data_IF_770609947971
#
_entry.id   IF_770609947971
#
_cell.length_a   1.000
_cell.length_b   1.000
_cell.length_c   1.000
_cell.angle_alpha   90.00
_cell.angle_beta   90.00
_cell.angle_gamma   90.00
#
_symmetry.space_group_name_H-M   'P 1'
#
loop_
_entity.id
_entity.type
_entity.pdbx_description
1 polymer ?
#
# COMPACT_ATOMS: atom_id res chain seq x y z
N UNK A 1 28.44 -16.16 -68.15
CA UNK A 1 27.23 -17.49 -67.92
C UNK A 1 25.93 -16.49 -67.61
N UNK A 2 25.18 -16.18 -67.70
CA UNK A 2 24.40 -14.93 -67.24
C UNK A 2 23.11 -15.74 -66.39
N UNK A 3 22.95 -15.64 -65.25
CA UNK A 3 21.78 -16.12 -64.75
C UNK A 3 20.04 -15.61 -65.37
N UNK A 4 19.51 -16.34 -65.98
CA UNK A 4 18.60 -16.98 -66.23
C UNK A 4 17.22 -16.99 -65.22
N UNK A 5 16.60 -16.07 -64.50
CA UNK A 5 15.60 -16.18 -63.13
C UNK A 5 13.76 -17.11 -64.23
N UNK A 6 13.39 -18.10 -63.25
CA UNK A 6 12.14 -18.33 -63.42
C UNK A 6 11.26 -17.64 -62.88
N UNK A 7 10.80 -16.82 -63.63
CA UNK A 7 9.51 -15.46 -63.38
C UNK A 7 7.82 -16.45 -63.54
N UNK A 8 7.56 -17.08 -62.89
CA UNK A 8 6.14 -18.27 -62.51
C UNK A 8 4.83 -16.92 -61.54
N UNK A 9 3.67 -17.00 -62.04
CA UNK A 9 2.49 -16.05 -61.52
C UNK A 9 2.20 -17.04 -60.75
N UNK A 10 2.44 -17.83 -60.15
CA UNK A 10 2.07 -19.02 -58.52
C UNK A 10 2.59 -18.28 -57.47
N UNK A 11 3.79 -17.37 -57.67
CA UNK A 11 4.44 -16.94 -56.32
C UNK A 11 3.74 -15.87 -55.71
N UNK A 12 3.18 -15.06 -56.44
CA UNK A 12 2.12 -13.68 -56.63
C UNK A 12 0.76 -14.21 -55.41
N UNK A 13 0.19 -14.99 -56.17
CA UNK A 13 -0.90 -15.24 -55.30
C UNK A 13 -0.69 -16.14 -54.05
N UNK A 14 0.43 -16.84 -53.76
CA UNK A 14 0.52 -17.44 -52.60
C UNK A 14 0.95 -16.30 -51.32
N UNK A 15 1.57 -15.46 -51.71
CA UNK A 15 1.84 -14.36 -50.87
C UNK A 15 0.46 -12.98 -50.26
N UNK A 16 -0.74 -13.58 -51.06
CA UNK A 16 -1.80 -12.57 -51.10
C UNK A 16 -2.32 -12.95 -50.19
N UNK A 17 -2.97 -14.82 -50.71
CA UNK A 17 -3.35 -15.54 -49.68
C UNK A 17 -2.71 -15.47 -48.17
N UNK A 18 -1.55 -15.70 -47.83
CA UNK A 18 -0.53 -14.96 -46.82
C UNK A 18 -0.93 -13.74 -45.91
N UNK A 19 -1.43 -12.79 -46.63
CA UNK A 19 -2.03 -11.76 -46.51
C UNK A 19 -3.51 -11.39 -45.45
N UNK A 20 -4.02 -12.63 -45.55
CA UNK A 20 -5.58 -12.58 -45.70
C UNK A 20 -5.69 -12.97 -44.05
N UNK A 21 -4.79 -13.72 -43.47
CA UNK A 21 -4.70 -14.74 -42.27
C UNK A 21 -3.94 -14.30 -41.17
N UNK A 22 -3.45 -12.57 -41.22
CA UNK A 22 -3.44 -12.19 -39.74
C UNK A 22 -4.65 -11.56 -39.36
N UNK A 23 -6.01 -11.87 -39.28
CA UNK A 23 -6.92 -11.19 -38.11
C UNK A 23 -5.96 -11.66 -36.73
N UNK A 24 -5.93 -10.41 -36.08
CA UNK A 24 -5.42 -10.40 -34.98
C UNK A 24 -6.35 -10.85 -33.97
N UNK A 25 -6.67 -12.39 -33.73
CA UNK A 25 -7.14 -12.63 -32.58
C UNK A 25 -6.51 -12.09 -31.56
N UNK A 26 -6.95 -10.70 -31.42
CA UNK A 26 -7.05 -10.13 -29.91
C UNK A 26 -8.33 -10.55 -29.17
N UNK A 27 -7.87 -11.63 -28.42
CA UNK A 27 -8.79 -12.37 -27.22
C UNK A 27 -8.64 -11.14 -26.16
N UNK A 28 -9.70 -9.69 -26.68
CA UNK A 28 -9.80 -8.73 -25.50
C UNK A 28 -9.62 -9.08 -24.43
N UNK A 29 -8.40 -8.40 -23.85
CA UNK A 29 -8.27 -8.76 -22.43
C UNK A 29 -8.60 -7.64 -22.00
N UNK A 30 -9.88 -7.23 -21.64
CA UNK A 30 -10.22 -6.00 -20.51
C UNK A 30 -9.74 -5.84 -19.45
N UNK A 31 -9.23 -4.70 -18.86
CA UNK A 31 -9.04 -4.53 -18.08
C UNK A 31 -9.29 -3.30 -16.97
N UNK A 32 -9.67 -3.50 -15.94
CA UNK A 32 -10.65 -2.20 -15.15
C UNK A 32 -9.46 -2.36 -13.92
N UNK A 33 -9.94 -1.21 -12.92
CA UNK A 33 -9.68 -0.71 -12.04
C UNK A 33 -10.38 -0.33 -11.06
N UNK A 34 -10.69 -0.67 -9.83
CA UNK A 34 -11.78 -0.32 -8.81
C UNK A 34 -10.75 -0.19 -7.13
N UNK A 35 -11.12 1.06 -6.47
CA UNK A 35 -10.52 0.50 -5.04
C UNK A 35 -10.98 -0.24 -4.26
N UNK A 36 -10.39 -0.63 -3.68
CA UNK A 36 -10.96 -1.64 -2.35
C UNK A 36 -11.67 -0.48 -1.60
N UNK A 37 -12.61 -1.15 -0.68
CA UNK A 37 -13.78 -0.46 0.05
C UNK A 37 -14.67 -0.10 -0.79
N UNK A 38 -14.72 0.00 -1.89
CA UNK A 38 -15.83 0.59 -3.02
C UNK A 38 -17.41 -0.02 -2.37
N UNK A 39 -18.03 1.05 -2.30
CA UNK A 39 -19.82 0.70 -2.12
C UNK A 39 -19.66 -0.21 -2.84
N UNK A 40 -21.04 -1.16 -2.62
CA UNK A 40 -21.72 -1.97 -3.16
C UNK A 40 -22.39 -1.03 -4.03
N UNK A 41 -22.65 -1.75 -5.17
CA UNK A 41 -23.14 -0.77 -6.48
C UNK A 41 -22.30 -0.18 -7.11
N UNK A 42 -21.09 0.56 -6.51
CA UNK A 42 -20.15 1.17 -7.16
C UNK A 42 -19.41 0.32 -9.16
N UNK A 43 -19.69 1.42 -9.90
CA UNK A 43 -19.25 1.24 -11.41
C UNK A 43 -18.14 0.80 -11.63
N UNK A 44 -17.57 -0.48 -11.83
CA UNK A 44 -16.47 -0.87 -12.21
C UNK A 44 -16.58 -0.06 -13.85
N UNK A 45 -17.10 -1.03 -14.65
CA UNK A 45 -16.80 -0.35 -16.34
C UNK A 45 -18.31 -0.72 -16.94
N UNK A 46 -17.92 -1.43 -18.33
CA UNK A 46 -19.18 -1.33 -19.51
C UNK A 46 -18.76 -2.82 -19.76
N UNK A 47 -19.02 -3.93 -19.57
CA UNK A 47 -18.35 -5.18 -20.60
C UNK A 47 -19.03 -5.40 -21.30
N UNK A 48 -20.63 -4.93 -21.48
CA UNK A 48 -21.18 -5.31 -22.95
C UNK A 48 -20.23 -4.35 -23.95
N UNK A 49 -20.09 -2.69 -23.95
CA UNK A 49 -19.31 -2.24 -24.48
C UNK A 49 -17.91 -3.01 -25.05
N UNK A 50 -16.74 -3.04 -23.88
CA UNK A 50 -16.06 -3.59 -23.99
C UNK A 50 -15.60 -4.74 -24.88
N UNK A 51 -16.46 -6.13 -24.44
CA UNK A 51 -16.25 -7.18 -25.26
C UNK A 51 -17.36 -7.23 -26.54
N UNK A 52 -17.68 -5.97 -26.87
CA UNK A 52 -18.63 -5.51 -27.78
C UNK A 52 -19.49 -6.54 -27.84
N UNK A 53 -20.69 -7.04 -27.30
CA UNK A 53 -21.43 -8.07 -26.84
C UNK A 53 -23.32 -6.65 -26.43
N UNK A 54 -24.10 -7.23 -27.43
CA UNK A 54 -24.73 -6.09 -27.46
C UNK A 54 -25.67 -6.62 -26.31
N UNK A 55 -26.56 -5.39 -25.62
CA UNK A 55 -26.93 -5.80 -24.17
C UNK A 55 -27.98 -6.97 -24.10
N UNK A 56 -28.70 -6.90 -25.27
CA UNK A 56 -29.87 -7.77 -25.29
C UNK A 56 -29.03 -9.66 -25.90
N UNK A 57 -28.00 -9.59 -26.14
CA UNK A 57 -27.25 -10.69 -26.01
C UNK A 57 -26.81 -10.90 -24.41
N UNK A 58 -26.60 -10.18 -23.44
CA UNK A 58 -26.00 -10.45 -22.41
C UNK A 58 -27.40 -11.33 -21.46
N UNK A 59 -28.53 -11.03 -21.78
CA UNK A 59 -29.40 -12.12 -20.94
C UNK A 59 -29.71 -13.33 -21.75
N UNK A 60 -29.60 -12.97 -23.38
CA UNK A 60 -30.71 -14.17 -24.35
C UNK A 60 -29.49 -15.02 -24.59
N UNK A 61 -28.25 -14.67 -24.68
CA UNK A 61 -26.97 -15.89 -24.28
C UNK A 61 -26.53 -16.03 -22.67
N UNK A 62 -27.07 -16.01 -21.76
CA UNK A 62 -26.74 -15.94 -20.80
C UNK A 62 -25.63 -15.80 -20.37
N UNK A 63 -25.11 -14.99 -20.26
CA UNK A 63 -23.52 -14.55 -19.94
C UNK A 63 -23.80 -14.72 -17.98
N UNK A 64 -22.75 -15.00 -17.88
CA UNK A 64 -22.59 -15.35 -16.45
C UNK A 64 -20.77 -15.17 -16.40
N UNK A 65 -20.91 -14.15 -14.63
CA UNK A 65 -19.27 -14.59 -14.74
C UNK A 65 -19.23 -16.06 -13.67
N UNK A 66 -17.89 -16.66 -13.87
CA UNK A 66 -17.64 -17.73 -13.59
C UNK A 66 -16.16 -16.83 -12.80
N UNK A 67 -16.28 -17.20 -11.34
CA UNK A 67 -15.98 -17.33 -10.14
C UNK A 67 -15.06 -17.99 -10.10
N UNK A 68 -13.43 -18.34 -9.85
CA UNK A 68 -12.69 -19.31 -9.41
C UNK A 68 -12.48 -19.66 -7.96
N UNK A 69 -13.38 -18.55 -7.20
CA UNK A 69 -13.01 -17.86 -6.06
C UNK A 69 -14.60 -18.12 -5.55
N UNK A 70 -14.30 -18.94 -4.13
CA UNK A 70 -15.90 -18.43 -3.60
C UNK A 70 -16.82 -17.55 -3.36
N UNK A 71 -15.87 -16.56 -2.88
CA UNK A 71 -16.40 -15.07 -3.15
C UNK A 71 -16.16 -14.44 -4.04
N UNK A 72 -17.53 -13.74 -4.09
CA UNK A 72 -17.80 -12.93 -5.83
C UNK A 72 -18.28 -11.72 -5.84
N UNK A 73 -16.92 -10.65 -5.84
CA UNK A 73 -16.87 -9.92 -5.50
C UNK A 73 -17.94 -8.58 -6.41
N UNK A 74 -18.20 -8.95 -7.68
CA UNK A 74 -18.06 -8.33 -8.52
C UNK A 74 -19.51 -9.11 -9.15
N UNK A 75 -20.57 -8.28 -10.17
CA UNK A 75 -21.52 -8.98 -10.39
C UNK A 75 -21.95 -7.81 -11.77
N UNK A 76 -22.66 -8.27 -12.99
CA UNK A 76 -23.15 -7.37 -13.59
C UNK A 76 -24.43 -7.61 -14.66
N UNK A 77 -25.13 -6.00 -14.74
CA UNK A 77 -26.16 -5.97 -14.79
C UNK A 77 -26.50 -6.07 -16.34
N UNK A 78 -27.16 -7.33 -16.52
CA UNK A 78 -27.61 -8.25 -17.80
C UNK A 78 -28.81 -6.58 -18.74
N UNK A 79 -28.96 -6.01 -18.00
CA UNK A 79 -29.96 -5.05 -18.89
C UNK A 79 -29.15 -4.11 -19.14
N UNK A 80 -27.99 -3.35 -18.53
CA UNK A 80 -27.22 -2.55 -19.15
C UNK A 80 -25.71 -2.75 -19.69
N UNK A 81 -25.14 -3.87 -19.24
CA UNK A 81 -23.70 -4.74 -19.34
C UNK A 81 -23.61 -3.66 -18.58
N UNK A 82 -23.41 -3.06 -17.50
CA UNK A 82 -22.29 -2.45 -16.38
C UNK A 82 -21.86 -3.84 -15.54
N UNK A 83 -20.78 -3.64 -15.02
CA UNK A 83 -20.05 -4.49 -14.08
C UNK A 83 -20.10 -3.59 -12.73
N UNK A 84 -20.19 -4.40 -11.44
CA UNK A 84 -20.07 -3.21 -10.32
C UNK A 84 -19.63 -4.19 -9.51
N UNK A 85 -19.42 -3.61 -8.00
CA UNK A 85 -19.21 -4.24 -7.10
C UNK A 85 -20.35 -4.59 -6.31
N UNK A 86 -20.30 -5.87 -5.97
CA UNK A 86 -21.15 -6.69 -5.48
C UNK A 86 -21.22 -7.15 -4.07
N UNK A 87 -19.89 -6.89 -3.63
CA UNK A 87 -19.62 -7.46 -2.06
C UNK A 87 -18.18 -6.68 -1.74
N UNK A 88 -18.03 -6.62 -0.47
CA UNK A 88 -16.84 -5.82 -0.12
C UNK A 88 -15.36 -6.48 -0.70
N UNK A 89 -14.90 -5.43 -0.32
CA UNK A 89 -13.38 -5.98 -1.58
C UNK A 89 -12.00 -5.16 -0.45
N UNK A 90 -11.69 -6.50 0.29
CA UNK A 90 -10.43 -6.28 1.16
C UNK A 90 -9.11 -6.34 0.37
N UNK A 91 -8.40 -5.36 0.26
CA UNK A 91 -7.05 -5.95 -0.76
C UNK A 91 -6.52 -6.71 0.13
N UNK A 92 -6.61 -6.79 1.31
CA UNK A 92 -5.06 -7.22 1.92
C UNK A 92 -5.49 -8.71 2.09
N UNK A 93 -6.77 -8.76 1.97
CA UNK A 93 -7.73 -10.48 2.31
C UNK A 93 -7.04 -10.85 1.03
N UNK A 94 -7.54 -10.13 0.05
CA UNK A 94 -7.26 -10.74 -1.57
C UNK A 94 -5.45 -10.67 -1.79
N UNK A 95 -4.62 -10.08 -1.68
CA UNK A 95 -3.37 -9.91 -2.08
C UNK A 95 -2.31 -10.05 -1.00
N UNK A 96 -2.73 -9.38 0.34
CA UNK A 96 -1.89 -9.62 1.79
C UNK A 96 -1.16 -8.47 1.20
N UNK A 97 0.49 -8.55 1.67
CA UNK A 97 1.36 -7.32 1.55
C UNK A 97 1.79 -7.56 0.19
N UNK A 98 1.19 -7.56 -1.44
CA UNK A 98 1.19 -7.74 -2.74
C UNK A 98 1.35 -5.99 -3.41
N UNK A 99 2.18 -5.66 -3.64
CA UNK A 99 2.10 -4.15 -4.30
C UNK A 99 1.23 -4.42 -5.48
N UNK A 100 0.96 -5.57 -6.19
CA UNK A 100 -0.03 -5.26 -7.33
C UNK A 100 -1.43 -6.20 -6.55
N UNK A 101 -2.13 -6.16 -6.92
CA UNK A 101 -3.72 -6.57 -6.61
C UNK A 101 -5.07 -6.37 -7.88
N UNK A 102 -4.61 -8.14 -8.08
CA UNK A 102 -5.76 -7.71 -9.04
C UNK A 102 -6.42 -9.21 -8.98
N UNK A 103 -7.71 -9.38 -9.30
CA UNK A 103 -8.73 -10.32 -9.59
C UNK A 103 -9.25 -10.26 -10.52
N UNK A 104 -8.64 -11.85 -11.35
CA UNK A 104 -8.73 -12.62 -13.08
C UNK A 104 -10.87 -12.83 -12.33
N UNK A 105 -11.40 -12.26 -13.75
CA UNK A 105 -12.63 -12.53 -13.92
C UNK A 105 -12.64 -13.36 -15.69
N UNK A 106 -13.66 -14.74 -15.50
CA UNK A 106 -14.08 -15.21 -16.27
C UNK A 106 -15.19 -15.05 -16.71
N UNK A 107 -16.14 -15.49 -17.66
CA UNK A 107 -17.03 -15.05 -18.17
C UNK A 107 -17.32 -15.69 -19.36
N UNK A 108 -18.47 -16.28 -19.14
CA UNK A 108 -19.26 -17.12 -20.25
C UNK A 108 -20.19 -17.07 -20.21
N UNK A 109 -20.37 -16.87 -22.17
CA UNK A 109 -21.49 -16.48 -23.06
C UNK A 109 -22.10 -18.05 -24.10
N UNK A 110 -23.74 -18.41 -24.11
CA UNK A 110 -23.43 -19.34 -24.51
C UNK A 110 -24.20 -18.68 -25.80
N UNK A 111 -24.07 -20.35 -26.89
CA UNK A 111 -24.86 -19.83 -28.33
C UNK A 111 -24.26 -18.58 -29.27
N UNK A 112 -23.02 -18.63 -29.92
CA UNK A 112 -22.16 -19.52 -29.62
C UNK A 112 -21.10 -19.61 -28.40
N UNK A 113 -20.91 -20.41 -27.59
CA UNK A 113 -19.78 -21.01 -26.68
C UNK A 113 -18.79 -19.90 -26.99
N UNK A 114 -18.40 -18.64 -26.00
CA UNK A 114 -17.23 -17.86 -25.28
C UNK A 114 -17.02 -17.42 -24.21
N UNK A 115 -15.68 -17.69 -24.42
CA UNK A 115 -14.74 -17.38 -22.88
C UNK A 115 -14.03 -16.00 -23.02
N UNK A 116 -14.24 -15.03 -22.29
CA UNK A 116 -13.84 -13.77 -22.12
C UNK A 116 -13.11 -13.81 -20.67
N UNK A 117 -11.65 -13.16 -20.44
CA UNK A 117 -11.36 -12.77 -20.08
C UNK A 117 -10.95 -11.40 -19.49
N UNK A 118 -11.04 -11.38 -17.86
CA UNK A 118 -11.23 -9.98 -17.61
C UNK A 118 -9.94 -9.68 -16.53
N UNK A 119 -9.34 -8.87 -15.84
CA UNK A 119 -8.61 -8.52 -15.24
C UNK A 119 -9.47 -7.02 -14.15
N UNK A 120 -9.74 -7.12 -12.80
CA UNK A 120 -10.04 -5.51 -12.59
C UNK A 120 -8.32 -5.77 -11.51
N UNK A 121 -8.18 -4.48 -11.25
CA UNK A 121 -7.10 -4.22 -10.70
C UNK A 121 -7.48 -3.64 -9.09
N UNK A 122 -6.78 -4.35 -8.09
CA UNK A 122 -7.44 -2.98 -6.58
C UNK A 122 -6.66 -2.45 -6.39
N UNK A 123 -7.47 -0.97 -6.16
CA UNK A 123 -6.47 -0.10 -5.61
C UNK A 123 -6.45 0.21 -4.62
N UNK A 124 -5.71 0.06 -3.66
CA UNK A 124 -4.84 0.15 -2.15
C UNK A 124 -5.92 1.71 -1.82
N UNK A 125 -6.31 1.57 -0.87
CA UNK A 125 -6.71 2.45 0.45
C UNK A 125 -6.21 2.70 1.85
N UNK A 126 -5.61 3.77 2.19
CA UNK A 126 -5.42 4.10 3.15
C UNK A 126 -6.15 4.00 4.64
N UNK A 127 -6.74 2.65 4.35
CA UNK A 127 -7.84 2.66 5.52
C UNK A 127 -7.29 1.28 7.03
N UNK A 128 -6.29 0.75 6.79
CA UNK A 128 -5.54 0.34 8.20
C UNK A 128 -4.12 1.87 8.38
N UNK A 129 -4.11 1.65 9.67
CA UNK A 129 -3.46 2.44 10.39
C UNK A 129 -2.12 1.68 10.66
N UNK A 130 -0.70 2.18 10.72
CA UNK A 130 0.53 1.98 11.49
C UNK A 130 0.18 1.34 12.64
N UNK A 131 0.58 0.49 13.28
CA UNK A 131 0.48 -0.08 14.79
C UNK A 131 2.07 -0.34 15.06
N UNK A 132 2.21 -0.31 16.74
CA UNK A 132 3.13 -1.05 17.01
C UNK A 132 2.40 -2.29 17.89
N UNK A 133 3.68 -3.33 18.54
CA UNK A 133 3.02 -4.48 18.57
C UNK A 133 2.54 -4.47 20.75
N UNK A 134 3.13 -2.70 20.98
CA UNK A 134 2.94 -2.48 22.29
C UNK A 134 2.63 -1.14 22.21
N UNK A 135 2.02 -0.67 23.11
CA UNK A 135 1.60 0.77 23.43
C UNK A 135 2.03 1.95 24.17
N UNK A 136 3.07 1.01 25.07
CA UNK A 136 4.12 2.08 25.73
C UNK A 136 5.52 1.36 25.00
N UNK A 137 6.49 2.37 25.01
CA UNK A 137 7.65 1.55 24.51
C UNK A 137 8.83 2.44 26.28
N UNK A 138 9.25 1.23 26.67
CA UNK A 138 10.13 1.68 28.24
C UNK A 138 11.54 1.53 27.52
N UNK A 139 12.28 3.03 27.95
CA UNK A 139 13.54 3.42 27.52
C UNK A 139 14.18 3.53 28.70
N UNK A 140 15.20 2.71 29.39
CA UNK A 140 15.70 3.46 30.44
C UNK A 140 17.19 4.57 30.34
N UNK A 141 17.47 5.69 30.43
CA UNK A 141 18.02 6.48 30.11
C UNK A 141 18.79 7.29 31.02
N UNK A 142 20.46 6.79 30.92
CA UNK A 142 20.92 7.29 32.65
C UNK A 142 21.40 9.00 32.68
N UNK A 143 21.35 9.16 33.04
CA UNK A 143 21.59 10.96 33.67
C UNK A 143 23.01 10.89 32.47
N UNK A 144 23.78 10.06 32.96
CA UNK A 144 25.55 10.21 32.45
C UNK A 144 25.28 10.02 30.79
N UNK A 145 24.02 9.54 30.45
CA UNK A 145 23.78 9.68 28.75
C UNK A 145 24.56 10.84 28.43
N UNK A 146 25.24 10.70 27.04
CA UNK A 146 25.76 12.08 25.67
C UNK A 146 24.86 12.15 25.00
N UNK A 147 25.11 13.59 25.21
CA UNK A 147 24.24 14.53 24.00
C UNK A 147 24.72 14.14 22.44
N UNK A 148 23.76 13.25 21.60
CA UNK A 148 24.11 12.73 20.45
C UNK A 148 24.04 10.75 20.58
N UNK A 149 23.51 10.34 22.03
CA UNK A 149 23.88 9.22 21.90
C UNK A 149 22.04 8.50 21.49
N UNK A 150 21.63 7.63 20.49
CA UNK A 150 20.77 6.81 20.43
C UNK A 150 20.15 5.77 20.76
N UNK A 151 18.51 5.89 20.82
CA UNK A 151 17.70 4.89 21.47
C UNK A 151 17.08 4.37 20.31
N UNK A 152 17.34 3.48 20.08
CA UNK A 152 16.16 2.84 18.86
C UNK A 152 15.15 2.04 19.86
N UNK A 153 14.21 2.88 18.58
CA UNK A 153 12.62 2.11 18.49
C UNK A 153 12.24 0.98 17.55
N UNK A 154 11.29 0.45 18.23
CA UNK A 154 10.39 -0.79 17.42
C UNK A 154 9.91 -0.09 16.13
N UNK A 155 10.12 -0.64 15.14
CA UNK A 155 9.52 -0.45 13.90
C UNK A 155 8.12 -0.70 13.51
N UNK A 156 7.13 0.08 13.11
CA UNK A 156 5.59 0.12 13.63
C UNK A 156 5.15 -1.06 12.02
N UNK A 157 4.31 -1.42 12.17
CA UNK A 157 3.43 -2.52 10.91
C UNK A 157 2.32 -1.93 10.37
N UNK A 158 2.46 -1.41 8.98
CA UNK A 158 1.11 -1.30 8.39
C UNK A 158 0.90 -2.68 6.96
N UNK A 159 0.02 -2.42 7.14
CA UNK A 159 -0.79 -4.08 5.85
C UNK A 159 -0.87 -3.26 5.17
N UNK A 160 -1.16 -1.87 4.32
CA UNK A 160 -1.23 -0.95 3.39
C UNK A 160 0.00 -1.20 2.67
N UNK A 161 -0.38 -1.02 1.03
CA UNK A 161 1.23 -0.79 0.16
C UNK A 161 0.96 0.49 0.07
N UNK A 162 1.98 0.12 -0.96
CA UNK A 162 2.97 1.29 -1.93
C UNK A 162 2.98 2.82 -1.11
N UNK A 163 1.86 3.92 -1.58
CA UNK A 163 2.50 5.47 -1.12
C UNK A 163 1.19 5.12 0.79
N UNK A 164 0.10 3.86 0.84
CA UNK A 164 -0.39 4.28 1.89
C UNK A 164 0.21 3.79 2.89
N UNK A 165 1.29 3.00 2.79
CA UNK A 165 2.31 2.32 3.57
C UNK A 165 2.66 3.41 5.01
N UNK A 166 3.04 3.02 5.91
CA UNK A 166 4.17 4.13 6.53
C UNK A 166 5.21 4.70 6.02
N UNK A 167 5.56 5.54 6.19
CA UNK A 167 6.13 6.28 5.08
C UNK A 167 7.36 7.17 6.00
N UNK A 168 7.32 7.45 6.94
CA UNK A 168 7.95 7.91 8.01
C UNK A 168 7.22 8.14 9.93
N UNK A 169 7.93 8.60 10.83
CA UNK A 169 7.55 9.09 12.16
C UNK A 169 7.99 10.28 12.13
N UNK A 170 7.25 11.04 13.54
CA UNK A 170 7.57 12.59 13.93
C UNK A 170 7.09 12.28 15.27
N UNK A 171 8.17 13.23 16.15
CA UNK A 171 8.58 12.98 17.59
C UNK A 171 7.31 14.01 17.99
N UNK A 172 6.42 14.28 18.91
CA UNK A 172 5.86 15.23 19.89
C UNK A 172 6.88 16.54 20.25
N UNK A 173 6.81 17.60 20.22
CA UNK A 173 7.75 18.77 20.70
C UNK A 173 8.42 18.13 21.82
N UNK A 174 9.43 18.16 21.95
CA UNK A 174 10.36 17.85 23.07
C UNK A 174 11.84 19.10 22.66
N UNK A 175 12.72 19.31 23.83
CA UNK A 175 13.57 19.79 23.24
C UNK A 175 14.71 18.58 24.28
N UNK A 176 14.75 17.51 24.66
CA UNK A 176 15.12 16.64 25.06
C UNK A 176 15.75 15.46 24.17
N UNK A 177 14.90 15.44 23.25
CA UNK A 177 14.94 14.39 22.12
C UNK A 177 14.75 14.97 20.79
N UNK A 178 15.62 14.33 19.62
CA UNK A 178 14.68 14.08 18.37
C UNK A 178 14.84 13.04 17.46
N UNK A 179 13.92 12.76 16.53
CA UNK A 179 13.63 11.29 15.83
C UNK A 179 14.36 11.58 14.65
N UNK A 180 15.44 10.56 14.72
CA UNK A 180 16.60 10.28 13.29
C UNK A 180 15.36 8.78 12.78
N UNK A 181 15.52 9.29 11.53
CA UNK A 181 14.44 8.08 10.81
C UNK A 181 15.19 7.76 9.17
N UNK A 182 15.99 6.30 9.42
CA UNK A 182 17.08 6.00 8.18
C UNK A 182 15.99 5.18 7.30
N UNK A 183 16.03 5.16 6.13
CA UNK A 183 15.00 4.63 4.88
C UNK A 183 15.97 4.16 3.73
N UNK A 184 15.76 2.87 3.25
CA UNK A 184 15.97 2.52 2.15
C UNK A 184 15.05 2.17 1.08
N UNK A 185 15.04 3.36 0.31
CA UNK A 185 14.27 3.23 -0.80
C UNK A 185 13.06 3.87 0.20
N UNK A 186 11.61 3.06 0.14
CA UNK A 186 10.19 3.31 0.17
C UNK A 186 10.28 2.71 1.71
N UNK A 187 11.18 1.59 2.17
CA UNK A 187 10.93 1.05 3.49
C UNK A 187 11.97 1.75 4.63
N UNK A 188 11.44 2.07 5.99
CA UNK A 188 11.90 2.51 6.93
C UNK A 188 12.68 1.28 7.63
N UNK A 189 14.15 1.65 7.86
CA UNK A 189 15.48 0.37 8.42
C UNK A 189 15.20 0.75 9.84
N UNK A 190 15.19 1.92 10.56
CA UNK A 190 15.34 2.48 11.97
C UNK A 190 15.18 3.52 11.87
N UNK A 191 14.22 3.69 13.09
CA UNK A 191 13.97 5.45 13.89
C UNK A 191 14.52 4.82 15.26
N UNK A 192 15.76 6.27 15.49
CA UNK A 192 15.84 6.04 16.75
C UNK A 192 15.71 7.47 17.19
N UNK A 193 15.62 7.55 18.72
CA UNK A 193 15.43 8.51 19.38
C UNK A 193 17.03 9.29 19.83
N UNK A 194 17.00 10.38 19.75
CA UNK A 194 18.72 11.01 19.82
C UNK A 194 18.60 12.20 20.72
N UNK A 195 19.23 11.86 21.65
CA UNK A 195 19.31 12.85 23.18
C UNK A 195 19.95 13.97 22.30
N UNK A 196 19.00 14.92 22.52
CA UNK A 196 20.03 16.40 22.49
C UNK A 196 20.79 17.34 23.61
N UNK A 197 20.48 17.36 24.67
CA UNK A 197 20.68 17.58 25.42
C UNK A 197 21.34 16.37 27.28
N UNK A 198 22.38 17.13 28.02
CA UNK A 198 22.35 16.12 29.14
C UNK A 198 21.06 15.70 29.91
N UNK A 199 20.68 14.71 30.57
CA UNK A 199 19.48 14.94 31.36
C UNK A 199 19.91 14.86 32.78
N UNK A 200 18.88 15.41 33.95
CA UNK A 200 19.33 16.05 35.00
C UNK A 200 18.07 15.51 35.80
N UNK A 201 18.44 14.40 36.41
CA UNK A 201 17.04 13.47 37.20
C UNK A 201 16.47 14.57 38.78
N UNK A 202 17.65 15.37 39.20
CA UNK A 202 17.05 16.44 40.02
C UNK A 202 16.19 17.40 39.63
N UNK A 203 16.73 17.69 37.94
CA UNK A 203 15.24 18.86 37.63
C UNK A 203 14.38 18.08 36.72
N UNK A 204 14.13 17.10 36.49
CA UNK A 204 13.43 16.29 36.14
C UNK A 204 13.01 14.55 36.31
N UNK A 205 12.04 14.85 37.86
CA UNK A 205 12.12 13.65 38.67
C UNK A 205 10.53 12.79 38.12
N UNK A 206 10.35 12.97 36.79
CA UNK A 206 8.89 11.94 36.29
C UNK A 206 9.60 11.67 34.84
N UNK A 207 8.79 10.16 35.04
CA UNK A 207 8.63 9.86 33.44
C UNK A 207 8.06 10.61 32.31
N UNK A 208 9.00 11.24 31.67
CA UNK A 208 8.32 11.95 30.54
C UNK A 208 7.67 10.92 29.53
N UNK A 209 6.31 11.44 29.07
CA UNK A 209 5.81 10.98 28.03
C UNK A 209 5.97 11.68 26.55
N UNK A 210 6.64 10.80 25.59
CA UNK A 210 6.44 11.64 24.08
C UNK A 210 6.04 10.58 22.88
N UNK A 211 4.80 11.42 22.05
CA UNK A 211 4.18 11.08 21.33
C UNK A 211 4.68 10.81 20.28
N UNK A 212 5.14 9.51 19.24
CA UNK A 212 5.22 9.21 18.03
C UNK A 212 4.02 9.27 17.31
N UNK A 213 3.69 10.00 16.02
CA UNK A 213 2.91 10.01 15.00
C UNK A 213 3.66 9.79 13.96
N UNK A 214 3.02 8.35 12.91
CA UNK A 214 3.36 8.06 11.82
C UNK A 214 2.98 9.15 10.35
N UNK A 215 3.70 8.77 9.35
CA UNK A 215 3.83 9.48 8.62
C UNK A 215 3.07 8.68 6.92
N UNK A 216 2.16 8.51 6.88
CA UNK A 216 1.88 8.30 5.12
C UNK A 216 1.87 8.79 4.39
N UNK A 217 1.43 8.09 2.98
CA UNK A 217 1.38 9.25 1.54
C UNK A 217 0.58 10.42 2.15
N UNK A 218 -0.83 9.92 1.96
CA UNK A 218 -1.63 11.23 2.47
C UNK A 218 -1.41 11.95 3.04
N UNK A 219 -0.69 12.55 4.44
CA UNK A 219 0.25 13.33 5.17
C UNK A 219 1.13 13.99 4.78
N UNK A 220 1.65 13.58 3.81
CA UNK A 220 2.57 13.95 2.93
C UNK A 220 2.15 15.53 2.17
N UNK A 221 1.48 15.89 1.92
CA UNK A 221 0.93 16.96 0.72
C UNK A 221 0.74 18.13 1.75
N UNK A 222 1.79 18.86 2.16
CA UNK A 222 2.15 20.07 2.49
C UNK A 222 1.17 21.19 2.92
N UNK A 223 0.00 20.57 3.41
CA UNK A 223 -1.41 21.34 3.98
C UNK A 223 -1.40 20.66 5.06
N UNK A 224 -1.01 19.39 5.42
CA UNK A 224 -1.86 18.57 6.63
C UNK A 224 -1.23 18.03 7.57
N UNK A 225 0.20 18.77 7.55
CA UNK A 225 1.60 19.10 8.83
C UNK A 225 1.24 19.97 9.70
N UNK A 226 0.49 21.05 9.60
CA UNK A 226 -0.58 21.18 11.01
C UNK A 226 -1.71 20.81 11.15
N UNK A 227 -2.34 20.11 10.60
CA UNK A 227 -3.43 19.44 10.61
C UNK A 227 -3.58 18.25 11.24
N UNK A 228 -2.28 17.33 11.56
CA UNK A 228 -1.84 16.36 12.23
C UNK A 228 -2.13 16.31 13.11
N UNK A 229 -1.66 17.64 13.63
CA UNK A 229 -1.46 18.21 15.09
C UNK A 229 -2.47 18.47 15.55
N UNK A 230 -3.62 19.78 14.47
CA UNK A 230 -4.94 19.94 14.78
C UNK A 230 -6.09 18.72 14.84
N UNK A 231 -6.01 17.45 14.56
CA UNK A 231 -7.03 16.56 14.11
C UNK A 231 -7.60 15.97 15.00
N UNK A 232 -8.19 16.56 16.21
CA UNK A 232 -9.32 15.97 16.87
C UNK A 232 -10.41 15.67 15.73
N UNK A 233 -10.53 15.46 14.91
CA UNK A 233 -11.54 15.76 14.13
C UNK A 233 -11.48 15.24 12.38
N UNK A 234 -10.49 14.51 12.10
CA UNK A 234 -10.40 13.70 10.19
C UNK A 234 -9.97 12.11 11.02
N UNK A 235 -10.95 11.17 10.51
CA UNK A 235 -10.83 9.76 11.05
C UNK A 235 -9.90 8.87 9.76
N UNK A 236 -8.62 10.08 9.25
CA UNK A 236 -8.24 9.49 8.29
C UNK A 236 -6.53 10.07 8.68
N UNK A 237 -5.98 10.35 9.82
CA UNK A 237 -4.80 10.68 9.68
C UNK A 237 -4.40 10.47 11.04
N UNK A 238 -3.38 9.16 10.85
CA UNK A 238 -2.70 8.85 12.12
C UNK A 238 -3.12 9.48 13.69
N UNK A 239 -3.07 8.43 14.50
CA UNK A 239 -2.76 8.57 15.78
C UNK A 239 -2.41 6.86 15.92
N UNK A 240 -1.48 6.35 16.28
CA UNK A 240 -1.49 4.93 16.95
C UNK A 240 -0.20 5.89 17.94
N UNK A 241 -0.51 6.18 19.18
CA UNK A 241 0.73 6.42 20.16
C UNK A 241 1.66 5.81 20.81
N UNK A 242 2.86 5.58 20.17
CA UNK A 242 3.56 4.98 21.56
C UNK A 242 4.37 5.92 22.39
N UNK A 243 3.91 5.84 23.33
CA UNK A 243 4.85 6.46 24.97
C UNK A 243 5.65 6.02 25.21
N UNK A 244 7.04 7.04 24.79
CA UNK A 244 8.27 6.27 25.43
C UNK A 244 7.92 7.09 26.59
N UNK A 245 8.26 6.36 27.62
CA UNK A 245 8.48 6.60 28.77
C UNK A 245 10.50 6.77 29.69
N UNK A 246 11.42 7.59 29.72
CA UNK A 246 12.29 7.26 30.20
C UNK A 246 12.64 7.74 31.75
N UNK A 247 13.40 6.48 32.29
CA UNK A 247 13.94 6.82 33.80
C UNK A 247 15.41 7.60 33.64
N UNK A 248 15.97 7.82 34.46
CA UNK A 248 17.46 8.43 34.94
C UNK A 248 17.36 7.59 35.84
N UNK A 249 18.13 6.98 35.47
CA UNK A 249 18.93 5.86 36.94
C UNK A 249 20.23 6.91 37.12
N UNK A 250 20.21 6.46 38.41
CA UNK A 250 22.18 7.18 39.20
C UNK A 250 22.69 6.27 38.67
N UNK A 251 23.92 7.09 38.48
CA UNK A 251 25.07 6.86 38.25
C UNK A 251 25.74 6.35 39.35
N UNK A 252 26.13 5.20 39.22
CA UNK A 252 27.10 4.69 40.72
C UNK A 252 27.96 5.42 40.66
N UNK A 253 28.31 6.57 41.33
CA UNK A 253 29.20 6.79 41.82
C UNK A 253 30.88 6.17 41.50
N UNK A 254 31.64 6.50 40.84
CA UNK A 254 33.25 5.87 40.70
C UNK A 254 33.61 6.86 41.38
N UNK A 255 34.21 6.44 43.08
CA UNK A 255 34.72 6.80 43.79
C UNK A 255 36.00 6.99 42.91
N UNK A 256 36.33 8.09 42.29
CA UNK A 256 37.57 8.71 42.23
C UNK A 256 38.43 8.84 43.54
N UNK A 257 39.03 7.63 43.59
CA UNK A 257 40.38 7.38 44.88
C UNK A 257 40.99 9.20 44.49
N UNK A 258 40.90 10.16 45.45
CA UNK A 258 41.53 11.13 45.99
C UNK A 258 43.23 10.45 46.35
N UNK A 259 44.03 10.59 45.60
CA UNK A 259 45.09 10.48 45.82
C UNK A 259 46.16 11.56 46.16
N UNK A 260 45.80 11.80 47.43
CA UNK A 260 46.27 12.73 48.07
C UNK A 260 48.31 12.15 48.37
N UNK A 261 49.04 13.68 47.22
CA UNK A 261 50.59 12.87 47.73
C UNK A 261 50.92 13.34 49.14
N UNK A 262 51.97 12.73 49.65
CA UNK A 262 52.82 13.01 50.15
C UNK A 262 53.73 12.82 50.30
#
# INVERSE_FOLDING_TARGET
MALSGVTGPCRFWMLLLLLLELRDVSSGHVVYSVSEEARRGTVVGNVAKDLNIGVKDLESRSFQIVSGTSKKYFAVNLQTGVLFVDERIDREEICGSSSKCAVKLEALVQHPHSLYRMQINILDINDNNPTFHVSIFYINITENASPGERFPLPIAEDIDVGVNSLKSYMLSSSEDFTLDVQKEGDQIVSAELVLQKHLDREKQVFSCLYNIFFITGFCTRGVDRERCESAFGLRHCCLSLIKVQYNTDMSTRQEKGTQTGI
#
